data_IF_976518670361
#
_entry.id   IF_976518670361
#
_cell.length_a   1.000
_cell.length_b   1.000
_cell.length_c   1.000
_cell.angle_alpha   90.00
_cell.angle_beta   90.00
_cell.angle_gamma   90.00
#
_symmetry.space_group_name_H-M   'P 1'
#
loop_
_entity.id
_entity.type
_entity.pdbx_description
1 polymer ?
#
# COMPACT_ATOMS: atom_id res chain seq x y z
N UNK A 1 2.94 -16.78 26.80
CA UNK A 1 1.82 -15.67 26.72
C UNK A 1 2.84 -14.74 26.41
N UNK A 2 2.89 -13.71 27.28
CA UNK A 2 3.42 -12.65 27.24
C UNK A 2 4.38 -12.88 25.81
N UNK A 3 5.12 -14.09 25.49
CA UNK A 3 5.90 -13.63 24.64
C UNK A 3 5.59 -14.05 23.19
N UNK A 4 4.66 -14.36 23.23
CA UNK A 4 3.61 -13.78 22.04
C UNK A 4 2.74 -12.68 21.27
N UNK A 5 2.68 -12.20 22.58
CA UNK A 5 2.11 -10.88 22.29
C UNK A 5 3.45 -9.84 21.71
N UNK A 6 4.33 -10.03 22.88
CA UNK A 6 5.97 -9.44 21.62
C UNK A 6 6.34 -9.65 20.69
N UNK A 7 6.26 -11.35 20.11
CA UNK A 7 6.45 -11.39 18.98
C UNK A 7 5.69 -10.82 17.92
N UNK A 8 4.46 -10.82 18.30
CA UNK A 8 3.50 -10.09 17.20
C UNK A 8 3.64 -8.05 16.87
N UNK A 9 4.24 -7.94 18.36
CA UNK A 9 4.59 -6.55 17.84
C UNK A 9 5.37 -6.13 17.01
N UNK A 10 6.77 -7.39 17.15
CA UNK A 10 7.66 -6.78 16.72
C UNK A 10 8.19 -7.30 14.92
N UNK A 11 6.54 -7.95 15.00
CA UNK A 11 6.48 -8.55 13.29
C UNK A 11 6.43 -7.45 12.33
N UNK A 12 6.31 -7.55 11.33
CA UNK A 12 5.92 -6.85 10.53
C UNK A 12 4.67 -7.21 10.01
N UNK A 13 3.74 -6.22 9.38
CA UNK A 13 2.29 -6.70 9.17
C UNK A 13 2.21 -7.60 8.06
N UNK A 14 3.14 -7.55 6.67
CA UNK A 14 3.61 -8.32 6.10
C UNK A 14 4.44 -9.55 6.44
N UNK A 15 5.09 -10.01 7.59
CA UNK A 15 5.43 -11.00 7.46
C UNK A 15 4.44 -12.18 7.94
N UNK A 16 2.75 -11.59 8.22
CA UNK A 16 1.85 -12.89 8.04
C UNK A 16 1.39 -12.79 7.12
N UNK A 17 1.61 -13.84 6.19
CA UNK A 17 0.50 -14.15 5.10
C UNK A 17 -1.02 -13.63 4.31
N UNK A 18 -1.95 -14.08 5.96
CA UNK A 18 -2.87 -13.72 6.03
C UNK A 18 -2.78 -12.04 5.79
N UNK A 19 -2.31 -11.74 6.47
CA UNK A 19 -2.07 -9.87 6.35
C UNK A 19 -1.71 -9.63 4.77
N UNK A 20 -0.66 -10.55 3.97
CA UNK A 20 -0.88 -10.12 2.50
C UNK A 20 -1.99 -10.26 1.94
N UNK A 21 -2.16 -11.56 1.74
CA UNK A 21 -3.42 -11.69 1.23
C UNK A 21 -4.95 -10.89 1.31
N UNK A 22 -4.85 -10.22 2.74
CA UNK A 22 -6.12 -9.38 2.67
C UNK A 22 -5.32 -7.52 2.20
N UNK A 23 -4.43 -7.68 2.42
CA UNK A 23 -3.56 -6.39 1.56
C UNK A 23 -3.89 -6.85 -0.36
N UNK A 24 -3.45 -7.64 -0.25
CA UNK A 24 -3.70 -7.52 -1.93
C UNK A 24 -5.03 -7.62 -2.26
N UNK A 25 -6.07 -8.48 -1.47
CA UNK A 25 -7.23 -8.46 -2.15
C UNK A 25 -7.80 -6.69 -2.22
N UNK A 26 -7.58 -5.89 -0.84
CA UNK A 26 -7.88 -4.85 -0.96
C UNK A 26 -7.28 -4.12 -2.31
N UNK A 27 -6.17 -4.08 -2.95
CA UNK A 27 -5.48 -3.41 -4.00
C UNK A 27 -6.03 -4.13 -5.38
N UNK A 28 -7.25 -5.04 -5.16
CA UNK A 28 -7.70 -5.01 -6.47
C UNK A 28 -8.64 -4.19 -6.47
N UNK A 29 -8.74 -3.58 -7.61
CA UNK A 29 -9.27 -2.05 -7.99
C UNK A 29 -10.03 -2.29 -9.63
N UNK A 30 -11.27 -1.65 -9.50
CA UNK A 30 -12.16 -1.12 -10.99
C UNK A 30 -11.63 -1.13 -12.12
N UNK A 31 -10.87 -0.05 -11.79
CA UNK A 31 -10.08 0.27 -12.92
C UNK A 31 -9.03 0.06 -12.97
N UNK A 32 -8.26 -0.44 -14.44
CA UNK A 32 -7.43 -1.83 -15.01
C UNK A 32 -6.36 -1.35 -14.57
N UNK A 33 -6.34 0.46 -14.77
CA UNK A 33 -4.70 0.63 -14.80
C UNK A 33 -4.16 1.17 -13.21
N UNK A 34 -5.06 1.10 -12.59
CA UNK A 34 -4.77 0.94 -10.81
C UNK A 34 -4.19 -0.45 -10.58
N UNK A 35 -5.62 -1.17 -11.06
CA UNK A 35 -5.15 -2.58 -10.55
C UNK A 35 -3.50 -3.09 -11.54
N UNK A 36 -3.20 -2.91 -12.42
CA UNK A 36 -1.85 -3.01 -13.03
C UNK A 36 -0.91 -2.74 -12.38
N UNK A 37 -0.94 -1.25 -11.89
CA UNK A 37 0.34 -0.98 -11.20
C UNK A 37 0.20 -1.27 -9.64
N UNK A 38 -0.84 -1.59 -9.17
CA UNK A 38 -0.58 -2.12 -7.64
C UNK A 38 -0.11 -3.35 -7.77
N UNK A 39 -0.53 -4.30 -8.73
CA UNK A 39 -0.12 -5.76 -8.87
C UNK A 39 1.15 -5.64 -9.06
N UNK A 40 1.65 -5.00 -9.87
CA UNK A 40 3.23 -5.24 -10.26
C UNK A 40 4.02 -4.94 -9.46
N UNK A 41 3.69 -3.91 -8.38
CA UNK A 41 4.13 -3.14 -6.80
C UNK A 41 4.44 -4.11 -6.17
N UNK A 42 2.80 -4.64 -6.14
CA UNK A 42 3.22 -6.29 -5.21
C UNK A 42 3.93 -7.32 -5.60
N UNK A 43 3.85 -7.85 -6.43
CA UNK A 43 4.49 -9.02 -7.07
C UNK A 43 5.86 -8.36 -6.60
N UNK A 44 6.33 -7.43 -6.71
CA UNK A 44 8.06 -7.21 -6.74
C UNK A 44 8.17 -7.26 -5.06
N UNK A 45 7.69 -6.26 -4.55
CA UNK A 45 7.54 -5.80 -2.99
C UNK A 45 6.68 -6.11 -1.81
N UNK A 46 5.98 -7.04 -1.87
CA UNK A 46 4.63 -7.54 -1.32
C UNK A 46 5.33 -8.38 -0.11
N UNK A 47 6.30 -8.91 0.30
CA UNK A 47 7.24 -9.07 1.54
C UNK A 47 7.69 -8.57 2.09
N UNK A 48 8.38 -7.44 1.12
CA UNK A 48 9.48 -6.24 2.13
C UNK A 48 8.69 -5.72 2.41
N UNK A 49 7.59 -4.98 2.33
CA UNK A 49 6.73 -4.11 2.24
C UNK A 49 6.70 -3.94 4.11
N UNK A 50 7.25 -2.48 4.76
CA UNK A 50 7.34 -1.97 6.38
C UNK A 50 6.21 -1.76 6.89
N UNK A 51 6.03 -1.38 7.67
CA UNK A 51 4.68 -1.48 8.42
C UNK A 51 3.87 0.20 8.03
N UNK A 52 5.33 1.46 7.86
CA UNK A 52 4.69 2.02 7.52
C UNK A 52 4.56 2.48 5.79
N UNK A 53 4.77 1.62 5.13
CA UNK A 53 4.42 1.43 3.84
C UNK A 53 3.00 1.03 3.70
N UNK A 54 2.74 -0.23 4.45
CA UNK A 54 1.79 -0.73 4.20
C UNK A 54 0.31 0.08 5.06
N UNK A 55 0.33 1.36 5.89
CA UNK A 55 -0.41 2.54 6.25
C UNK A 55 -0.29 3.06 4.97
N UNK A 56 0.63 4.05 4.20
CA UNK A 56 0.78 4.57 3.56
C UNK A 56 -0.37 3.88 2.28
N UNK A 57 0.09 2.48 1.92
CA UNK A 57 -0.56 2.12 0.85
C UNK A 57 -2.45 1.83 1.24
N UNK A 58 -2.52 1.77 2.38
CA UNK A 58 -3.77 1.64 3.16
C UNK A 58 -4.61 2.66 2.79
N UNK A 59 -4.03 3.85 2.68
CA UNK A 59 -4.67 5.15 3.13
C UNK A 59 -4.82 5.53 1.58
N UNK A 60 -4.10 4.97 0.89
CA UNK A 60 -4.22 5.35 -1.05
C UNK A 60 -5.56 4.34 -1.51
N UNK A 61 -5.80 3.05 -0.70
CA UNK A 61 -6.61 2.50 -1.14
C UNK A 61 -8.20 2.64 -0.65
N UNK A 62 -7.88 3.51 0.46
CA UNK A 62 -9.33 4.33 0.61
C UNK A 62 -9.94 5.33 -0.30
N UNK A 63 -8.87 5.60 -1.44
CA UNK A 63 -9.24 6.40 -2.35
C UNK A 63 -10.59 6.33 -3.22
N UNK A 64 -11.35 6.74 -3.86
CA UNK A 64 -12.10 6.16 -5.33
C UNK A 64 -11.02 6.19 -6.21
N UNK A 65 -11.05 5.16 -7.16
CA UNK A 65 -10.97 5.06 -8.41
C UNK A 65 -9.77 6.02 -9.03
N UNK A 66 -11.00 7.20 -9.56
CA UNK A 66 -10.33 8.06 -10.32
C UNK A 66 -9.39 8.87 -9.62
N UNK A 67 -9.20 9.35 -8.48
CA UNK A 67 -8.64 9.95 -7.50
C UNK A 67 -7.02 9.49 -7.42
N UNK A 68 -7.50 7.75 -7.12
CA UNK A 68 -6.24 7.07 -7.29
C UNK A 68 -5.14 6.65 -8.06
N UNK A 69 -6.23 6.85 -9.47
CA UNK A 69 -5.21 6.88 -10.76
C UNK A 69 -4.59 7.83 -10.88
N UNK A 70 -5.52 9.17 -10.19
CA UNK A 70 -4.79 10.70 -10.83
C UNK A 70 -3.11 10.67 -10.39
N UNK A 71 -3.59 10.18 -9.09
CA UNK A 71 -2.04 9.86 -7.85
C UNK A 71 -1.09 9.18 -8.85
N UNK A 72 -1.13 8.07 -9.10
CA UNK A 72 -0.68 6.71 -9.29
C UNK A 72 0.16 7.36 -11.25
N UNK A 73 -0.64 7.93 -11.78
CA UNK A 73 -0.39 8.37 -12.66
C UNK A 73 0.21 9.67 -12.46
N UNK A 74 0.28 10.48 -11.96
CA UNK A 74 1.06 11.84 -11.73
C UNK A 74 0.61 12.74 -12.09
N UNK A 75 -0.52 12.70 -12.11
CA UNK A 75 -1.85 13.64 -12.51
C UNK A 75 -1.99 14.61 -11.49
N UNK A 76 -2.21 14.52 -10.04
CA UNK A 76 -2.37 15.54 -9.37
C UNK A 76 -1.35 14.59 -8.06
N UNK A 77 -0.70 15.60 -7.14
CA UNK A 77 -0.24 15.13 -5.51
C UNK A 77 -0.89 15.20 -4.72
N UNK A 78 -0.71 14.09 -3.45
CA UNK A 78 -1.34 14.17 -2.57
C UNK A 78 -1.56 15.55 -1.98
N UNK A 79 -3.23 15.40 -1.22
CA UNK A 79 -3.32 16.83 -0.59
C UNK A 79 -4.45 16.25 0.90
N UNK A 80 -4.71 16.72 1.51
CA UNK A 80 -5.59 16.33 2.79
C UNK A 80 -4.97 15.59 3.46
N UNK A 81 -5.91 14.00 3.62
CA UNK A 81 -5.27 13.25 4.54
C UNK A 81 -4.30 12.44 3.96
N UNK A 82 -3.84 12.29 3.00
CA UNK A 82 -2.82 11.77 2.25
C UNK A 82 -1.76 12.18 1.89
N UNK A 83 -1.89 13.40 2.32
CA UNK A 83 -0.51 14.24 1.99
C UNK A 83 0.46 13.80 3.57
N UNK A 84 1.13 13.12 3.23
CA UNK A 84 1.72 12.82 4.02
C UNK A 84 3.31 11.78 3.99
N UNK A 85 4.41 12.13 4.55
CA UNK A 85 5.61 11.64 3.65
C UNK A 85 6.00 10.47 3.64
N UNK A 86 5.28 9.83 4.55
CA UNK A 86 5.30 8.09 4.03
C UNK A 86 4.70 7.84 2.82
N UNK A 87 3.17 8.41 2.32
CA UNK A 87 2.10 8.51 1.79
C UNK A 87 3.25 8.86 0.06
N UNK A 88 4.05 10.04 0.41
CA UNK A 88 4.54 10.72 -1.26
C UNK A 88 5.65 9.54 -1.35
N UNK A 89 6.63 9.28 0.15
CA UNK A 89 7.25 7.91 -0.33
C UNK A 89 7.43 7.07 -1.42
N UNK A 90 5.79 6.52 -0.78
CA UNK A 90 5.36 4.77 -1.25
C UNK A 90 4.92 5.35 -2.44
N UNK A 91 4.15 6.45 -2.87
CA UNK A 91 3.18 6.94 -4.10
C UNK A 91 4.97 7.08 -5.14
N UNK A 92 5.52 7.58 -5.06
CA UNK A 92 6.91 7.26 -5.84
C UNK A 92 7.45 6.43 -6.27
N UNK A 93 7.12 5.33 -5.29
CA UNK A 93 7.51 3.72 -5.66
C UNK A 93 6.95 2.81 -6.61
N UNK A 94 5.55 3.61 -6.45
CA UNK A 94 4.61 2.97 -7.33
C UNK A 94 4.77 3.62 -8.88
N UNK A 95 5.07 4.74 -8.77
CA UNK A 95 4.69 5.59 -10.45
C UNK A 95 5.73 4.87 -10.85
N UNK A 96 6.92 4.20 -10.51
CA UNK A 96 8.32 3.69 -11.06
C UNK A 96 8.07 2.28 -11.12
N UNK A 97 6.79 1.76 -10.60
CA UNK A 97 6.60 0.03 -10.82
C UNK A 97 6.30 0.11 -12.38
#
# INVERSE_FOLDING_TARGET
MSDETQHEHMRSHQADPANRARLRWRSRRGLLENDLILTRFLDAHEEELTDEEVDALTRLLDLADNPLMDLLLGRSEPSGEVDLPHVRALLARLRQA
#
